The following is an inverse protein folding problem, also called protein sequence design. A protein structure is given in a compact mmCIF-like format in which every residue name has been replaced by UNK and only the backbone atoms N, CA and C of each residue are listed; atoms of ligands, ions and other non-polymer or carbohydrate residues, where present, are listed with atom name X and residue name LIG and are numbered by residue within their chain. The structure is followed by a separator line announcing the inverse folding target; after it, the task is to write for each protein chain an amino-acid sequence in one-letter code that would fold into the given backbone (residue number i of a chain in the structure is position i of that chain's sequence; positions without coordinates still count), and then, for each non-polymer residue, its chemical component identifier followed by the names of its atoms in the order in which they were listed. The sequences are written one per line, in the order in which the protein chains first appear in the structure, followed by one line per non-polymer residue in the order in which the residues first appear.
data_IF_087596247317
#
_entry.id   IF_087596247317
#
_cell.length_a   1.000
_cell.length_b   1.000
_cell.length_c   1.000
_cell.angle_alpha   90.00
_cell.angle_beta   90.00
_cell.angle_gamma   90.00
#
_symmetry.space_group_name_H-M   'P 1'
#
loop_
_entity.id
_entity.type
_entity.pdbx_description
1 polymer ?
#
# COMPACT_ATOMS: atom_id res chain seq x y z
N UNK A 1 -0.39 -19.43 22.61
CA UNK A 1 -0.39 -19.22 21.51
C UNK A 1 1.06 -18.10 21.57
N UNK A 2 1.85 -17.87 20.14
CA UNK A 2 3.08 -16.89 20.15
C UNK A 2 2.21 -16.37 19.60
N UNK A 3 1.63 -14.40 19.63
CA UNK A 3 1.53 -14.05 19.00
C UNK A 3 2.20 -13.35 17.51
N UNK A 4 1.98 -13.63 16.25
CA UNK A 4 2.53 -13.30 15.53
C UNK A 4 2.81 -11.98 15.12
N UNK A 5 3.48 -10.96 15.41
CA UNK A 5 3.56 -9.70 15.22
C UNK A 5 3.47 -9.26 13.83
N UNK A 6 3.18 -8.56 13.22
CA UNK A 6 2.67 -8.16 11.98
C UNK A 6 3.19 -6.89 11.69
N UNK A 7 4.37 -6.48 10.68
CA UNK A 7 4.90 -5.06 10.59
C UNK A 7 3.39 -4.84 9.65
N UNK A 8 3.44 -2.96 10.03
CA UNK A 8 2.18 -2.12 8.70
C UNK A 8 3.37 -1.50 8.05
N UNK A 9 3.51 -1.71 6.89
CA UNK A 9 4.33 -0.89 6.01
C UNK A 9 4.07 0.68 6.11
N UNK A 10 5.06 1.20 6.33
CA UNK A 10 5.10 2.73 6.16
C UNK A 10 4.92 3.09 7.87
N UNK A 11 4.47 2.44 8.96
CA UNK A 11 4.07 3.06 10.23
C UNK A 11 5.32 3.83 10.76
N UNK A 12 6.40 2.85 10.27
CA UNK A 12 7.98 3.27 10.21
C UNK A 12 8.75 4.36 9.46
N UNK A 13 9.16 5.25 9.74
CA UNK A 13 9.80 5.63 8.23
C UNK A 13 11.46 5.71 8.19
N UNK A 14 11.79 5.40 7.07
CA UNK A 14 13.21 4.70 6.32
C UNK A 14 13.44 5.59 5.22
N UNK A 15 14.49 6.04 5.95
CA UNK A 15 15.43 7.18 4.92
C UNK A 15 15.39 6.54 3.68
N UNK A 16 15.63 5.33 2.91
CA UNK A 16 16.02 4.80 1.99
C UNK A 16 14.52 4.07 1.51
N UNK A 17 13.24 4.47 1.63
CA UNK A 17 12.26 4.04 1.65
C UNK A 17 11.04 4.29 1.98
N UNK A 18 10.43 4.80 0.83
CA UNK A 18 8.73 5.23 1.04
C UNK A 18 8.27 3.81 1.07
N UNK A 19 6.57 4.58 1.14
CA UNK A 19 5.05 3.48 1.09
C UNK A 19 3.91 4.53 0.50
N UNK A 20 3.42 3.88 -0.08
CA UNK A 20 1.93 4.55 -0.98
C UNK A 20 0.84 3.28 -0.48
N UNK A 21 -0.32 3.82 -0.10
CA UNK A 21 -1.31 2.66 -0.12
C UNK A 21 -2.42 3.41 -1.38
N UNK A 22 -2.38 2.50 -2.52
CA UNK A 22 -3.29 2.73 -3.52
C UNK A 22 -4.91 2.32 -3.70
N UNK A 23 -5.79 3.27 -3.81
CA UNK A 23 -7.45 2.76 -3.53
C UNK A 23 -7.49 1.54 -4.67
N UNK A 24 -8.12 0.54 -4.35
CA UNK A 24 -8.34 -0.51 -5.70
C UNK A 24 -9.87 -0.40 -5.74
N UNK A 25 -10.94 -0.13 -7.20
CA UNK A 25 -12.60 0.18 -6.85
C UNK A 25 -12.38 -1.21 -7.65
N UNK A 26 -13.69 -2.08 -7.32
CA UNK A 26 -14.50 -2.70 -8.16
C UNK A 26 -14.73 -2.18 -9.43
N UNK A 27 -14.25 -2.66 -10.82
CA UNK A 27 -14.20 -2.67 -11.81
C UNK A 27 -13.51 -1.10 -12.65
N UNK A 28 -12.70 -0.75 -12.13
CA UNK A 28 -11.09 -0.18 -12.47
C UNK A 28 -10.35 -0.90 -13.78
N UNK A 29 -10.82 -1.08 -14.89
CA UNK A 29 -10.64 -1.38 -16.04
C UNK A 29 -9.72 -2.45 -16.31
N UNK A 30 -9.74 -3.43 -15.19
CA UNK A 30 -8.84 -4.79 -15.43
C UNK A 30 -8.11 -4.30 -14.24
N UNK A 31 -7.41 -3.41 -13.33
CA UNK A 31 -6.56 -3.04 -12.28
C UNK A 31 -7.48 -3.89 -10.76
N UNK A 32 -6.58 -4.63 -10.40
CA UNK A 32 -6.69 -5.60 -8.97
C UNK A 32 -5.73 -5.50 -8.08
N UNK A 33 -6.11 -6.37 -7.12
CA UNK A 33 -4.23 -6.65 -6.03
C UNK A 33 -3.43 -7.17 -6.47
N UNK A 34 -3.34 -7.74 -7.31
CA UNK A 34 -2.44 -8.69 -7.97
C UNK A 34 -1.51 -8.10 -9.18
N UNK A 35 -2.00 -7.10 -10.00
CA UNK A 35 -1.70 -6.29 -10.66
C UNK A 35 -1.34 -4.37 -10.58
N UNK A 36 -2.33 -4.17 -9.68
CA UNK A 36 -1.90 -2.43 -9.13
C UNK A 36 -0.81 -1.78 -9.51
N UNK A 37 0.47 -2.38 -8.87
CA UNK A 37 1.81 -2.04 -8.64
C UNK A 37 2.30 -1.33 -10.44
N UNK A 38 2.24 -3.13 -11.63
CA UNK A 38 2.99 -2.68 -12.55
C UNK A 38 1.71 -1.56 -13.29
N UNK A 39 0.17 -1.82 -13.28
CA UNK A 39 -0.55 -0.83 -13.47
C UNK A 39 -0.61 0.77 -13.71
N UNK A 40 -0.15 1.12 -12.29
CA UNK A 40 0.11 2.21 -11.91
C UNK A 40 1.72 2.94 -12.55
N UNK A 41 2.44 1.95 -12.55
CA UNK A 41 4.23 2.39 -12.40
C UNK A 41 4.29 2.44 -14.05
N UNK A 42 2.82 1.66 -14.73
CA UNK A 42 3.15 1.50 -16.51
C UNK A 42 2.50 2.65 -17.15
N UNK A 43 1.67 3.20 -16.31
CA UNK A 43 0.81 4.68 -16.93
C UNK A 43 1.35 5.55 -17.62
N UNK A 44 2.86 5.82 -17.20
CA UNK A 44 3.62 6.79 -17.73
C UNK A 44 4.46 6.58 -18.10
N UNK A 45 5.30 6.97 -19.59
CA UNK A 45 6.26 6.25 -19.99
C UNK A 45 6.67 7.83 -21.00
N UNK A 46 8.07 7.72 -21.39
CA UNK A 46 8.92 7.44 -20.64
C UNK A 46 9.31 6.97 -19.05
N UNK A 47 9.68 6.17 -18.38
CA UNK A 47 9.56 6.08 -16.76
C UNK A 47 10.57 7.23 -16.44
N UNK A 48 10.06 8.31 -15.50
CA UNK A 48 10.47 9.28 -14.80
C UNK A 48 11.97 8.69 -13.61
N UNK A 49 11.76 7.19 -12.49
CA UNK A 49 12.60 7.42 -11.83
C UNK A 49 14.31 6.86 -12.92
N UNK A 50 14.80 6.73 -12.24
CA UNK A 50 16.32 6.48 -12.45
C UNK A 50 17.34 5.21 -12.21
N UNK A 51 16.14 4.62 -11.18
CA UNK A 51 17.01 3.85 -10.62
C UNK A 51 15.81 3.17 -9.45
N UNK A 52 16.32 1.97 -8.84
CA UNK A 52 15.67 1.16 -7.66
C UNK A 52 14.32 0.92 -8.37
N UNK A 53 13.45 0.43 -7.59
CA UNK A 53 11.81 -0.74 -8.01
C UNK A 53 10.90 -0.24 -7.18
N UNK A 54 9.52 -0.36 -7.48
CA UNK A 54 8.28 -0.76 -6.66
C UNK A 54 8.29 -2.19 -6.51
N UNK A 55 7.69 -2.61 -4.99
CA UNK A 55 7.27 -3.50 -4.88
C UNK A 55 5.45 -3.55 -4.26
N UNK A 56 4.69 -4.55 -4.05
CA UNK A 56 3.34 -5.04 -3.76
C UNK A 56 4.22 -5.60 -2.12
N UNK A 57 3.87 -4.96 -1.33
CA UNK A 57 3.55 -5.11 0.17
C UNK A 57 2.90 -6.21 0.57
N UNK A 58 1.66 -6.30 0.01
CA UNK A 58 0.69 -7.50 0.01
C UNK A 58 -0.23 -6.76 1.34
N UNK A 59 -0.55 -5.99 1.49
CA UNK A 59 -0.99 -5.27 2.54
C UNK A 59 -2.19 -4.27 2.10
N UNK A 60 -3.28 -4.40 3.31
CA UNK A 60 -4.38 -3.61 2.54
C UNK A 60 -4.79 -2.74 4.24
N UNK A 61 -4.97 -1.47 3.89
CA UNK A 61 -5.60 -0.51 4.77
C UNK A 61 -6.84 0.14 5.01
N UNK A 62 -7.79 -0.44 5.59
CA UNK A 62 -9.38 -0.09 5.05
C UNK A 62 -9.95 0.95 6.27
N UNK A 63 -10.20 2.11 5.66
CA UNK A 63 -10.60 3.39 6.59
C UNK A 63 -12.14 3.19 6.97
N UNK A 64 -12.24 3.72 8.15
CA UNK A 64 -13.78 3.65 8.85
C UNK A 64 -14.96 3.79 7.84
N UNK A 65 -15.00 4.14 6.52
CA UNK A 65 -15.94 4.53 5.51
C UNK A 65 -15.99 3.27 4.30
N UNK A 66 -15.19 2.23 4.98
CA UNK A 66 -14.56 0.96 3.72
C UNK A 66 -14.02 1.11 2.92
N UNK A 67 -12.98 2.04 2.57
CA UNK A 67 -12.36 2.36 1.72
C UNK A 67 -11.14 1.72 1.17
N UNK A 68 -11.21 0.59 0.42
CA UNK A 68 -9.94 -0.21 0.38
C UNK A 68 -8.64 0.36 -0.13
N UNK A 69 -7.24 0.19 0.87
CA UNK A 69 -6.48 0.89 -0.16
C UNK A 69 -5.08 -0.01 0.11
N UNK A 70 -4.61 -0.33 -0.71
CA UNK A 70 -2.94 -1.37 -1.49
C UNK A 70 -1.82 -1.14 -1.19
N UNK A 71 -1.22 -1.66 0.05
CA UNK A 71 0.30 -0.91 -0.04
C UNK A 71 1.28 -1.61 -1.35
N UNK A 72 2.08 -0.61 -1.44
CA UNK A 72 3.40 -0.49 -2.26
C UNK A 72 4.27 0.30 -1.31
N UNK A 73 6.16 -0.18 -1.92
CA UNK A 73 6.91 0.41 -1.48
C UNK A 73 7.62 0.73 -2.89
N UNK A 74 8.66 1.66 -2.37
CA UNK A 74 9.91 2.05 -3.55
C UNK A 74 11.18 2.27 -2.72
N UNK A 75 12.37 2.19 -3.09
CA UNK A 75 13.32 2.51 -3.05
C UNK A 75 14.56 2.97 -4.21
N UNK A 76 15.67 3.48 -3.55
CA UNK A 76 16.62 4.31 -4.19
C UNK A 76 16.51 5.29 -5.11
N UNK A 77 15.86 5.76 -6.32
CA UNK A 77 15.17 7.24 -6.22
C UNK A 77 13.59 7.59 -5.77
N UNK A 78 13.68 8.12 -4.89
CA UNK A 78 12.55 8.35 -3.97
C UNK A 78 11.52 9.17 -4.74
N UNK A 79 12.03 10.28 -4.99
CA UNK A 79 11.47 10.93 -6.00
C UNK A 79 11.11 11.23 -6.80
N UNK A 80 11.78 10.28 -8.09
CA UNK A 80 11.53 9.88 -9.32
C UNK A 80 9.99 8.46 -9.62
N UNK A 81 9.97 7.58 -8.45
CA UNK A 81 9.46 6.71 -7.85
C UNK A 81 8.22 7.20 -7.28
N UNK A 82 8.44 8.49 -6.17
CA UNK A 82 6.82 9.24 -5.98
C UNK A 82 6.32 9.88 -6.82
N UNK A 83 7.17 10.37 -7.72
CA UNK A 83 6.22 11.33 -8.60
C UNK A 83 5.26 10.26 -10.13
N UNK A 84 6.58 9.28 -10.70
CA UNK A 84 5.99 8.20 -11.22
C UNK A 84 4.31 7.55 -10.78
N UNK A 85 4.57 7.28 -9.22
CA UNK A 85 3.48 6.78 -8.94
C UNK A 85 2.05 7.44 -8.47
N UNK A 86 2.42 8.75 -8.29
CA UNK A 86 1.21 9.62 -8.38
C UNK A 86 0.84 10.48 -9.15
N UNK A 87 1.77 10.29 -10.50
CA UNK A 87 1.28 10.39 -11.99
C UNK A 87 0.24 9.47 -12.38
N UNK A 88 0.74 7.99 -12.20
CA UNK A 88 0.11 7.11 -12.40
C UNK A 88 -1.53 6.88 -11.81
N UNK A 89 -1.22 7.35 -10.46
CA UNK A 89 -2.57 7.36 -9.86
C UNK A 89 -3.51 8.54 -10.51
N UNK A 90 -3.14 9.81 -10.57
CA UNK A 90 -3.68 10.57 -11.21
C UNK A 90 -4.57 10.04 -12.83
N UNK A 91 -3.34 9.50 -13.61
CA UNK A 91 -3.83 8.62 -14.79
C UNK A 91 -5.18 8.01 -14.77
N UNK A 92 -5.33 7.32 -13.38
CA UNK A 92 -6.18 6.19 -13.57
C UNK A 92 -7.56 6.78 -12.40
N UNK A 93 -7.61 8.31 -11.93
CA UNK A 93 -8.53 8.90 -11.44
C UNK A 93 -8.23 7.77 -10.06
N UNK A 94 -7.41 7.42 -9.28
CA UNK A 94 -7.51 7.12 -8.23
C UNK A 94 -6.90 7.64 -7.18
N UNK A 95 -7.21 7.36 -5.77
CA UNK A 95 -6.69 7.81 -4.56
C UNK A 95 -5.48 7.64 -4.26
N UNK A 96 -4.50 7.93 -3.65
CA UNK A 96 -3.41 7.61 -3.14
C UNK A 96 -3.26 8.53 -1.43
N UNK A 97 -2.50 7.50 -0.79
CA UNK A 97 -2.43 7.37 0.21
C UNK A 97 -0.98 6.84 1.34
N UNK A 98 -0.94 7.68 2.23
CA UNK A 98 0.38 7.33 3.17
C UNK A 98 -0.16 7.42 4.40
N UNK A 99 0.95 6.82 5.27
CA UNK A 99 0.81 6.79 6.58
C UNK A 99 1.47 8.27 7.26
N UNK A 100 1.21 8.59 8.11
CA UNK A 100 2.15 10.24 8.76
C UNK A 100 2.77 9.66 10.19
N UNK A 101 3.24 10.06 10.69
CA UNK A 101 3.94 10.50 12.04
C UNK A 101 3.43 8.94 12.75
N UNK A 102 3.54 7.63 11.92
CA UNK A 102 3.15 6.65 12.48
C UNK A 102 1.25 6.22 12.55
N UNK A 103 0.76 7.62 13.13
CA UNK A 103 -0.45 7.33 13.72
C UNK A 103 -1.65 8.24 12.75
N UNK A 104 -1.39 8.70 11.46
CA UNK A 104 -2.86 8.74 10.73
C UNK A 104 -2.12 8.31 9.22
N UNK A 105 -3.84 7.90 8.74
CA UNK A 105 -3.79 7.71 6.94
C UNK A 105 -4.25 8.53 6.48
N UNK A 106 -3.60 9.42 5.54
CA UNK A 106 -3.52 10.88 4.58
C UNK A 106 -4.06 10.43 3.49
N UNK A 107 -5.21 10.54 2.98
CA UNK A 107 -5.31 10.08 1.30
C UNK A 107 -5.12 11.65 1.13
N UNK A 108 -4.72 11.49 -0.42
CA UNK A 108 -4.69 12.33 -1.33
C UNK A 108 -5.36 13.36 -1.62
N UNK A 109 -6.98 13.13 -1.10
CA UNK A 109 -7.54 13.99 -1.53
C UNK A 109 -8.01 15.14 -0.58
N UNK A 110 -7.36 14.89 0.95
CA UNK A 110 -7.35 15.63 1.95
C UNK A 110 -7.98 15.02 3.21
N UNK A 111 -8.80 13.63 2.60
CA UNK A 111 -8.66 13.10 4.18
C UNK A 111 -7.63 12.24 5.14
N UNK A 112 -8.11 12.22 6.24
CA UNK A 112 -7.62 11.77 7.59
C UNK A 112 -7.89 10.96 8.43
N UNK A 113 -7.61 9.77 8.92
CA UNK A 113 -8.01 8.64 9.43
C UNK A 113 -6.65 8.79 10.41
N UNK A 114 -7.18 8.54 11.81
CA UNK A 114 -6.57 7.86 13.13
C UNK A 114 -6.40 6.49 12.61
N UNK A 115 -4.91 5.77 12.57
CA UNK A 115 -4.73 4.29 11.72
C UNK A 115 -5.41 3.44 13.27
N UNK A 116 -5.31 4.08 14.00
CA UNK A 116 -6.00 2.86 15.20
C UNK A 116 -7.50 2.82 14.90
N UNK A 117 -8.08 3.49 14.23
CA UNK A 117 -9.80 3.27 13.72
C UNK A 117 -9.81 2.72 12.67
N UNK A 118 -8.91 2.50 11.67
CA UNK A 118 -8.76 1.37 10.49
C UNK A 118 -8.51 0.34 10.32
N UNK A 119 -8.85 -0.71 9.65
CA UNK A 119 -8.98 -2.35 9.41
C UNK A 119 -7.77 -2.69 8.92
N UNK A 120 -7.50 -3.38 8.92
CA UNK A 120 -6.09 -4.36 8.48
C UNK A 120 -6.42 -5.84 7.53
N UNK A 121 -5.71 -5.62 6.72
CA UNK A 121 -5.94 -7.11 5.86
C UNK A 121 -4.40 -7.54 5.48
N UNK A 122 -3.93 -8.76 4.96
CA UNK A 122 -2.52 -9.08 4.42
C UNK A 122 -3.25 -10.26 3.51
N UNK A 123 -2.45 -10.51 2.53
CA UNK A 123 -2.68 -11.64 1.00
C UNK A 123 -1.38 -11.93 1.00
N UNK A 124 -1.01 -13.08 0.13
CA UNK A 124 -0.01 -13.57 -0.60
C UNK A 124 1.27 -13.81 0.08
N UNK A 125 1.20 -14.01 1.86
CA UNK A 125 1.76 -14.38 2.61
C UNK A 125 1.71 -15.87 2.76
N UNK A 126 3.33 -15.85 3.33
CA UNK A 126 3.30 -17.22 4.25
C UNK A 126 2.96 -17.68 5.41
N UNK A 127 2.45 -18.55 5.52
CA UNK A 127 1.63 -19.27 7.01
C UNK A 127 2.80 -19.76 7.76
N UNK A 128 2.54 -20.20 9.33
CA UNK A 128 3.54 -21.12 10.14
C UNK A 128 3.75 -22.19 9.22
N UNK A 129 3.85 -22.86 9.00
CA UNK A 129 3.46 -23.73 7.87
C UNK A 129 4.51 -23.60 6.78
N UNK A 130 4.55 -22.70 5.88
CA UNK A 130 5.09 -22.07 4.69
C UNK A 130 4.01 -22.57 3.96
N UNK A 131 2.63 -22.41 3.91
CA UNK A 131 1.83 -22.41 3.22
C UNK A 131 1.54 -21.07 2.80
N UNK A 132 1.30 -20.97 1.03
CA UNK A 132 1.02 -19.90 0.48
C UNK A 132 -0.71 -19.24 0.68
N UNK A 133 -0.92 -18.36 1.40
CA UNK A 133 -2.13 -17.74 1.53
C UNK A 133 -2.44 -16.83 1.00
N UNK A 134 -3.05 -17.21 -0.34
CA UNK A 134 -3.67 -15.61 -1.17
C UNK A 134 -4.90 -15.07 -0.81
N UNK A 135 -5.83 -15.62 -0.55
CA UNK A 135 -6.66 -14.95 0.49
C UNK A 135 -6.24 -13.54 1.06
N UNK A 136 -7.25 -12.79 1.19
CA UNK A 136 -7.18 -11.18 2.16
C UNK A 136 -7.98 -12.20 3.75
N UNK A 137 -6.81 -11.96 4.41
CA UNK A 137 -6.55 -12.79 5.46
C UNK A 137 -6.99 -11.01 6.82
N UNK A 138 -7.93 -10.77 7.41
CA UNK A 138 -7.45 -9.93 8.24
C UNK A 138 -6.45 -10.05 9.55
N UNK A 139 -6.25 -9.01 9.50
CA UNK A 139 -5.05 -8.22 10.95
C UNK A 139 -5.61 -7.74 12.18
N UNK A 140 -5.10 -8.68 13.35
CA UNK A 140 -6.22 -7.97 14.67
C UNK A 140 -5.22 -6.87 14.80
N UNK A 141 -5.55 -5.69 15.38
CA UNK A 141 -5.00 -4.48 15.28
C UNK A 141 -4.44 -4.68 16.69
N UNK A 142 -4.25 -5.23 17.67
CA UNK A 142 -3.33 -6.20 18.98
C UNK A 142 -1.92 -6.55 18.10
N UNK A 143 -1.60 -6.88 16.86
CA UNK A 143 -0.95 -7.83 16.48
C UNK A 143 0.00 -6.93 15.48
N UNK A 144 -0.05 -5.88 15.81
CA UNK A 144 0.22 -4.72 14.21
C UNK A 144 1.40 -4.01 15.03
N UNK A 145 2.49 -3.86 14.87
CA UNK A 145 3.93 -3.38 15.30
C UNK A 145 3.63 -1.92 14.78
#
# INVERSE_FOLDING_TARGET
MKVEKVYLPGKEEFEFREYRYIRIRSNMGGIDKDNFVSAITDANKPLIPKSGGVINENFIIITPDEKRFYGLSYSKDIIGWRQQIETGAALFSVESAEIKNGEHFVISNGENYELKDCQFERYNYYDDMGNIVKSNTPVESSEIL
#
